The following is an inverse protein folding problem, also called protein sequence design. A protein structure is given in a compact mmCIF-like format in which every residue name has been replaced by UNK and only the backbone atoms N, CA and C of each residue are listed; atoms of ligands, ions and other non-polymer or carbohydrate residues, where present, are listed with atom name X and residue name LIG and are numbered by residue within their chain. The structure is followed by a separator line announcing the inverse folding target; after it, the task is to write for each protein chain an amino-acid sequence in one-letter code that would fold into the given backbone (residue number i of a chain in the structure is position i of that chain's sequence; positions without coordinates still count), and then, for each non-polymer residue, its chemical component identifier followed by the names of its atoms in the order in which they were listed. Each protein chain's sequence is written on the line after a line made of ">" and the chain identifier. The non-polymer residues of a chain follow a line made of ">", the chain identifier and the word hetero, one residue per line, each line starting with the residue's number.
data_IF_123027980550
#
_entry.id   IF_123027980550
#
_cell.length_a   1.000
_cell.length_b   1.000
_cell.length_c   1.000
_cell.angle_alpha   90.00
_cell.angle_beta   90.00
_cell.angle_gamma   90.00
#
_symmetry.space_group_name_H-M   'P 1'
#
loop_
_entity.id
_entity.type
_entity.pdbx_description
1 polymer ?
#
# COMPACT_ATOMS: atom_id res chain seq x y z
N UNK A 1 -13.36 7.29 8.54
CA UNK A 1 -12.79 5.63 8.99
C UNK A 1 -12.18 4.98 7.07
N UNK A 2 -10.91 3.92 7.94
CA UNK A 2 -10.31 4.08 6.49
C UNK A 2 -10.41 2.10 6.47
N UNK A 3 -11.02 1.62 5.87
CA UNK A 3 -10.59 0.09 5.50
C UNK A 3 -9.66 -0.45 3.94
N UNK A 4 -9.51 -1.68 4.09
CA UNK A 4 -8.67 -2.15 3.33
C UNK A 4 -8.46 -3.24 3.38
N UNK A 5 -8.70 -4.31 2.23
CA UNK A 5 -8.42 -5.41 1.83
C UNK A 5 -7.25 -5.84 1.16
N UNK A 6 -6.37 -6.53 1.34
CA UNK A 6 -5.62 -7.50 -0.29
C UNK A 6 -5.21 -8.65 -0.48
N UNK A 7 -5.38 -8.82 -1.39
CA UNK A 7 -5.46 -10.57 -1.84
C UNK A 7 -4.32 -10.79 -2.50
N UNK A 8 -3.59 -11.07 -2.21
CA UNK A 8 -2.21 -11.69 -2.88
C UNK A 8 -1.84 -12.74 -3.53
N UNK A 9 -2.20 -13.74 -4.61
CA UNK A 9 -1.40 -14.66 -5.10
C UNK A 9 -0.19 -15.37 -5.90
N UNK A 10 0.18 -16.16 -5.07
CA UNK A 10 1.50 -16.71 -6.37
C UNK A 10 1.42 -16.74 -7.73
N UNK A 11 0.12 -17.59 -7.96
CA UNK A 11 -0.15 -16.98 -9.46
C UNK A 11 -1.60 -16.20 -9.45
N UNK A 12 -2.11 -16.25 -10.77
CA UNK A 12 -3.00 -15.72 -11.62
C UNK A 12 -4.40 -15.28 -10.46
N UNK A 13 -4.75 -16.54 -9.93
CA UNK A 13 -5.91 -17.07 -8.81
C UNK A 13 -5.62 -18.29 -8.48
N UNK A 14 -5.89 -18.32 -7.13
CA UNK A 14 -6.43 -19.49 -6.35
C UNK A 14 -5.11 -19.96 -5.32
N UNK A 15 -3.66 -19.55 -5.62
CA UNK A 15 -2.85 -19.82 -4.94
C UNK A 15 -2.48 -18.48 -3.57
N UNK A 16 -2.91 -18.48 -2.58
CA UNK A 16 -3.12 -17.77 -1.55
C UNK A 16 -1.53 -17.51 -1.54
N UNK A 17 -1.05 -16.13 -1.34
CA UNK A 17 0.18 -15.81 -0.94
C UNK A 17 -0.07 -15.07 0.35
N UNK A 18 -0.55 -13.95 0.44
CA UNK A 18 -1.00 -13.37 1.51
C UNK A 18 -2.42 -12.39 1.68
N UNK A 19 -3.19 -12.68 2.37
CA UNK A 19 -4.50 -12.07 2.97
C UNK A 19 -4.30 -11.18 3.83
N UNK A 20 -4.66 -9.64 3.64
CA UNK A 20 -4.27 -8.16 4.50
C UNK A 20 -5.29 -7.78 4.60
N UNK A 21 -5.93 -7.83 6.50
CA UNK A 21 -7.11 -6.81 6.35
C UNK A 21 -7.05 -5.87 7.18
N UNK A 22 -7.43 -4.57 6.67
CA UNK A 22 -6.98 -3.53 7.62
C UNK A 22 -8.10 -2.31 8.27
N UNK A 23 -8.18 -2.12 8.99
CA UNK A 23 -9.03 -0.48 9.26
C UNK A 23 -8.34 0.18 10.53
N UNK A 24 -9.11 1.55 10.29
CA UNK A 24 -7.75 2.60 11.07
C UNK A 24 -9.38 3.78 11.11
N UNK A 25 -9.00 4.69 12.28
CA UNK A 25 -9.94 5.95 12.46
C UNK A 25 -8.58 7.26 11.91
N UNK A 26 -9.35 7.79 11.16
CA UNK A 26 -8.33 9.19 11.04
C UNK A 26 -9.13 10.65 11.26
N UNK A 27 -8.12 11.37 12.18
CA UNK A 27 -8.46 12.79 11.56
C UNK A 27 -7.80 13.79 10.93
N UNK A 28 -8.88 14.63 9.91
CA UNK A 28 -8.21 15.90 9.51
C UNK A 28 -7.55 16.95 10.15
N UNK A 29 -6.30 17.14 10.06
CA UNK A 29 -5.56 18.28 10.95
C UNK A 29 -6.55 19.53 9.86
N UNK A 30 -6.26 19.89 9.03
CA UNK A 30 -6.22 20.90 7.84
C UNK A 30 -7.03 20.68 6.83
N UNK A 31 -8.03 21.56 6.55
CA UNK A 31 -8.72 21.26 4.67
C UNK A 31 -8.65 20.19 4.09
N UNK A 32 -8.32 18.52 4.71
CA UNK A 32 -8.28 17.50 4.29
C UNK A 32 -7.12 17.30 3.42
N UNK A 33 -6.25 17.96 3.72
CA UNK A 33 -4.40 18.27 3.31
C UNK A 33 -3.63 17.58 3.87
N UNK A 34 -4.14 17.13 5.63
CA UNK A 34 -3.09 16.80 6.36
C UNK A 34 -4.13 15.66 7.35
N UNK A 35 -3.56 13.88 7.37
CA UNK A 35 -5.00 13.58 7.81
C UNK A 35 -3.63 12.63 8.71
N UNK A 36 -3.90 12.38 10.93
CA UNK A 36 -3.36 11.32 11.36
C UNK A 36 -4.45 10.50 11.24
N UNK A 37 -4.05 9.06 11.64
CA UNK A 37 -4.58 7.84 11.36
C UNK A 37 -3.99 6.90 12.08
N UNK A 38 -4.78 6.34 13.22
CA UNK A 38 -4.23 4.93 14.01
C UNK A 38 -5.18 4.33 13.22
N UNK A 39 -4.38 2.86 13.28
CA UNK A 39 -5.26 1.38 12.91
C UNK A 39 -4.49 0.59 13.17
N UNK A 40 -5.43 -0.74 13.26
CA UNK A 40 -4.80 -2.32 13.03
C UNK A 40 -4.80 -2.68 11.56
N UNK A 41 -4.43 -3.40 11.40
CA UNK A 41 -3.89 -4.94 10.82
C UNK A 41 -3.60 -6.26 11.00
N UNK A 42 -4.47 -7.13 10.09
CA UNK A 42 -4.59 -8.30 10.47
C UNK A 42 -3.46 -9.46 8.80
N UNK A 43 -2.97 -9.65 9.40
CA UNK A 43 -2.39 -9.89 8.20
C UNK A 43 -1.83 -11.89 8.20
N UNK A 44 -2.51 -12.92 7.48
CA UNK A 44 -2.33 -14.24 7.08
C UNK A 44 -1.50 -14.52 5.84
N UNK A 45 -0.15 -15.01 6.00
CA UNK A 45 0.74 -14.91 4.98
C UNK A 45 1.19 -16.64 4.79
N UNK A 46 0.88 -17.15 3.86
CA UNK A 46 1.19 -18.30 3.52
C UNK A 46 2.57 -18.47 2.28
N UNK A 47 3.46 -19.29 3.09
CA UNK A 47 4.55 -19.26 2.80
C UNK A 47 5.20 -20.47 2.16
N UNK A 48 5.45 -21.00 0.95
CA UNK A 48 6.29 -21.90 0.89
C UNK A 48 7.18 -22.50 1.23
N UNK A 49 7.83 -23.68 1.63
CA UNK A 49 8.81 -24.58 2.51
C UNK A 49 9.65 -24.48 1.38
N UNK A 50 10.75 -23.83 1.43
CA UNK A 50 11.74 -24.47 0.29
C UNK A 50 11.62 -26.21 0.15
N UNK A 51 11.98 -26.63 -1.12
CA UNK A 51 11.71 -28.35 -1.34
C UNK A 51 10.30 -28.81 -0.88
N UNK A 52 9.39 -28.44 -0.37
CA UNK A 52 8.29 -29.19 -0.22
C UNK A 52 7.10 -28.31 -1.13
N UNK A 53 5.65 -28.90 -1.38
CA UNK A 53 4.76 -28.13 -1.69
C UNK A 53 4.23 -27.67 -0.70
N UNK A 54 4.39 -28.10 0.84
CA UNK A 54 3.49 -27.37 1.64
C UNK A 54 3.86 -25.76 2.06
N UNK A 55 2.98 -25.23 2.56
CA UNK A 55 2.82 -24.02 2.92
C UNK A 55 2.51 -23.61 4.09
N UNK A 56 3.37 -22.91 4.93
CA UNK A 56 3.59 -22.11 6.16
C UNK A 56 2.90 -20.80 6.33
N UNK A 57 1.87 -21.22 7.19
CA UNK A 57 1.06 -20.12 7.86
C UNK A 57 2.07 -19.20 8.57
N UNK A 58 1.61 -18.11 8.70
CA UNK A 58 2.59 -16.87 9.71
C UNK A 58 1.58 -15.65 9.70
N UNK A 59 0.60 -15.80 10.28
CA UNK A 59 0.13 -14.98 11.48
C UNK A 59 0.56 -13.26 12.10
N UNK A 60 0.11 -12.04 11.33
CA UNK A 60 1.08 -11.10 11.97
C UNK A 60 -0.33 -9.86 12.42
N UNK A 61 -0.22 -9.51 13.56
CA UNK A 61 -1.22 -8.52 14.13
C UNK A 61 -0.52 -7.33 14.12
N UNK A 62 -1.13 -6.18 13.72
CA UNK A 62 -0.42 -4.69 13.64
C UNK A 62 -0.91 -3.63 13.78
N UNK A 63 -0.32 -2.94 14.64
CA UNK A 63 -0.78 -1.27 14.86
C UNK A 63 -0.17 -0.27 14.47
N UNK A 64 -0.67 0.71 13.81
CA UNK A 64 0.27 1.30 13.73
C UNK A 64 -0.30 3.13 13.19
N UNK A 65 0.61 4.22 13.25
CA UNK A 65 0.12 5.31 13.64
C UNK A 65 1.06 5.99 12.04
N UNK A 66 -0.26 6.72 11.47
CA UNK A 66 0.33 7.36 10.19
C UNK A 66 0.19 8.84 9.93
N UNK A 67 0.92 9.58 9.17
CA UNK A 67 0.54 10.67 9.10
C UNK A 67 0.66 10.65 7.39
N UNK A 68 -0.53 11.66 6.74
CA UNK A 68 -0.35 11.74 4.97
C UNK A 68 -0.47 12.91 4.93
N UNK A 69 0.44 13.24 4.55
CA UNK A 69 0.38 14.66 3.42
C UNK A 69 -0.22 14.83 2.14
N UNK A 70 -0.82 15.66 1.40
CA UNK A 70 -1.29 16.29 0.22
C UNK A 70 -0.91 17.31 -0.53
N UNK A 71 -0.07 17.58 -1.30
CA UNK A 71 0.25 18.53 -2.15
C UNK A 71 0.16 18.67 -3.86
N UNK A 72 0.16 19.88 -4.52
CA UNK A 72 -0.03 19.55 -5.32
C UNK A 72 1.24 20.52 -6.25
N UNK A 73 1.53 20.41 -7.57
CA UNK A 73 2.88 21.26 -8.01
C UNK A 73 1.83 20.98 -9.70
N UNK A 74 1.72 22.48 -9.82
CA UNK A 74 1.10 22.34 -10.98
C UNK A 74 0.16 21.26 -11.09
N UNK A 75 -0.51 20.78 -12.33
CA UNK A 75 -1.35 19.53 -12.60
C UNK A 75 -1.11 18.31 -11.65
N UNK A 76 -0.01 18.40 -10.88
CA UNK A 76 0.67 17.05 -10.39
C UNK A 76 -0.05 16.81 -8.93
N UNK A 77 -0.80 16.00 -8.34
CA UNK A 77 -1.09 15.75 -6.89
C UNK A 77 -0.14 14.74 -6.59
N UNK A 78 0.82 15.51 -5.26
CA UNK A 78 1.55 14.46 -4.12
C UNK A 78 1.21 14.03 -3.34
N UNK A 79 1.48 13.05 -3.08
CA UNK A 79 0.86 12.29 -1.41
C UNK A 79 2.41 11.67 -0.69
N UNK A 80 2.39 11.73 0.56
CA UNK A 80 3.86 11.68 1.53
C UNK A 80 2.73 11.05 2.60
N UNK A 81 3.32 9.72 2.70
CA UNK A 81 2.69 9.06 3.82
C UNK A 81 4.05 8.62 4.43
N UNK A 82 3.95 9.41 6.16
CA UNK A 82 4.74 8.64 7.04
C UNK A 82 4.24 7.71 7.81
N UNK A 83 4.48 5.86 8.19
CA UNK A 83 4.02 5.29 9.06
C UNK A 83 4.91 4.71 10.23
N UNK A 84 4.54 4.70 11.30
CA UNK A 84 5.55 3.87 11.95
C UNK A 84 3.80 2.59 12.27
N UNK A 85 4.80 1.20 12.37
CA UNK A 85 4.11 -0.23 12.43
C UNK A 85 4.71 -0.90 13.59
N UNK A 86 3.96 -1.31 14.67
CA UNK A 86 4.00 -2.22 15.37
C UNK A 86 3.89 -3.43 15.09
N UNK A 87 4.65 -4.48 15.13
CA UNK A 87 4.44 -5.55 14.41
C UNK A 87 4.58 -6.91 15.29
N UNK A 88 3.32 -7.63 15.32
CA UNK A 88 3.43 -8.85 16.61
C UNK A 88 3.18 -10.04 15.29
N UNK A 89 4.61 -10.86 15.22
CA UNK A 89 4.56 -11.83 13.95
C UNK A 89 4.87 -13.12 15.06
N UNK A 90 3.47 -13.74 15.29
CA UNK A 90 3.38 -14.99 15.40
C UNK A 90 4.00 -14.71 17.01
N UNK A 91 5.07 -15.13 17.91
CA UNK A 91 5.88 -14.77 19.19
C UNK A 91 6.81 -13.63 19.32
N UNK A 92 7.14 -13.16 17.73
CA UNK A 92 8.03 -11.99 18.02
C UNK A 92 7.58 -10.38 17.81
N UNK A 93 7.98 -9.54 18.78
CA UNK A 93 8.12 -8.42 18.61
C UNK A 93 8.65 -7.83 17.61
N UNK A 94 8.27 -7.02 16.29
CA UNK A 94 9.28 -6.03 15.38
C UNK A 94 8.49 -4.47 15.25
N UNK A 95 9.30 -3.44 14.77
CA UNK A 95 8.91 -2.52 14.63
C UNK A 95 9.43 -1.73 13.14
N UNK A 96 8.70 -0.82 12.41
CA UNK A 96 9.35 -0.62 11.52
C UNK A 96 8.47 0.67 10.79
N UNK A 97 9.23 1.54 9.96
CA UNK A 97 9.23 2.94 9.64
C UNK A 97 8.80 2.96 8.25
N UNK A 98 7.99 3.31 7.73
CA UNK A 98 7.65 3.41 5.95
C UNK A 98 7.21 4.89 5.73
N UNK A 99 8.39 5.16 4.55
CA UNK A 99 8.10 6.29 3.76
C UNK A 99 7.14 6.45 2.34
N UNK A 100 6.56 6.43 2.07
CA UNK A 100 5.73 6.25 1.21
C UNK A 100 5.45 7.86 0.34
N UNK A 101 5.78 8.14 -1.15
CA UNK A 101 5.46 9.18 -1.92
C UNK A 101 4.68 8.79 -3.34
N UNK A 102 4.27 9.49 -3.24
CA UNK A 102 2.99 9.29 -4.62
C UNK A 102 2.73 10.72 -5.87
N UNK A 103 2.72 10.76 -6.34
CA UNK A 103 2.32 11.13 -7.54
C UNK A 103 1.12 10.90 -8.59
N UNK A 104 -0.14 11.43 -8.67
CA UNK A 104 -0.55 10.97 -9.88
C UNK A 104 -0.49 12.67 -10.90
N UNK A 105 -0.47 12.02 -11.82
CA UNK A 105 -0.32 12.61 -12.90
C UNK A 105 -1.64 12.87 -13.97
N UNK A 106 -2.67 13.54 -14.38
CA UNK A 106 -3.64 13.57 -15.09
C UNK A 106 -3.12 13.73 -16.40
N UNK A 107 -3.97 12.95 -17.43
CA UNK A 107 -3.65 12.64 -18.75
C UNK A 107 -4.90 13.08 -19.37
N UNK A 108 -5.94 12.38 -18.90
CA UNK A 108 -7.45 13.03 -19.52
C UNK A 108 -8.47 13.75 -18.93
N UNK A 109 -8.77 14.51 -18.73
CA UNK A 109 -10.03 15.10 -18.18
C UNK A 109 -11.81 14.90 -18.37
N UNK A 110 -11.88 14.52 -17.91
CA UNK A 110 -13.81 14.61 -18.17
C UNK A 110 -14.54 16.05 -18.77
N UNK A 111 -16.00 16.00 -19.14
CA UNK A 111 -15.79 17.00 -19.78
C UNK A 111 -16.48 18.23 -18.06
N UNK A 112 -16.89 17.66 -17.11
CA UNK A 112 -17.12 18.24 -15.98
C UNK A 112 -15.49 18.70 -14.83
N UNK A 113 -14.35 18.76 -15.57
CA UNK A 113 -12.95 18.85 -15.26
C UNK A 113 -12.29 18.02 -14.36
N UNK A 114 -12.92 16.55 -14.09
CA UNK A 114 -12.63 15.92 -13.37
C UNK A 114 -11.49 14.98 -13.75
N UNK A 115 -10.34 14.30 -13.18
CA UNK A 115 -9.31 13.77 -13.98
C UNK A 115 -9.89 12.28 -14.25
N UNK A 116 -10.18 12.22 -15.50
CA UNK A 116 -11.09 10.68 -15.73
C UNK A 116 -9.73 9.56 -15.98
N UNK A 117 -8.21 9.97 -17.15
CA UNK A 117 -7.48 8.63 -16.99
C UNK A 117 -6.45 9.79 -16.48
N UNK A 118 -5.42 8.98 -15.58
CA UNK A 118 -4.19 9.52 -14.92
C UNK A 118 -2.99 8.52 -14.82
N UNK A 119 -1.80 8.96 -14.89
CA UNK A 119 -0.54 8.40 -14.60
C UNK A 119 -0.29 7.97 -12.96
N UNK A 120 0.00 7.16 -12.47
CA UNK A 120 -0.04 6.87 -10.79
C UNK A 120 1.00 6.20 -11.00
N UNK A 121 2.18 7.00 -9.97
CA UNK A 121 3.42 6.34 -9.74
C UNK A 121 3.58 6.32 -8.30
N UNK A 122 4.50 5.60 -7.42
CA UNK A 122 4.72 5.81 -5.86
C UNK A 122 6.04 5.29 -5.81
N UNK A 123 6.85 5.66 -4.52
CA UNK A 123 7.88 4.90 -3.96
C UNK A 123 7.49 4.81 -2.49
N UNK A 124 8.09 3.48 -2.34
CA UNK A 124 7.61 2.85 -0.68
C UNK A 124 9.17 2.22 -0.02
N UNK A 125 9.15 3.22 0.92
CA UNK A 125 10.45 2.80 1.83
C UNK A 125 10.34 2.12 2.94
N UNK A 126 10.83 1.01 3.31
CA UNK A 126 10.49 0.05 4.88
C UNK A 126 11.83 0.07 5.25
N UNK A 127 12.07 0.24 6.57
CA UNK A 127 13.11 0.52 7.65
C UNK A 127 12.84 -0.17 8.28
N UNK A 128 13.10 -1.21 9.24
CA UNK A 128 13.05 -1.60 10.44
C UNK A 128 13.98 -1.23 11.35
N UNK A 129 13.86 -1.14 12.51
CA UNK A 129 14.30 -0.96 13.70
C UNK A 129 14.98 -1.92 14.49
N UNK A 130 14.91 -2.68 14.10
CA UNK A 130 15.98 -3.57 14.85
C UNK A 130 16.14 -4.86 13.93
N UNK A 131 17.53 -5.40 14.08
CA UNK A 131 18.19 -6.49 12.51
C UNK A 131 18.46 -5.76 11.65
N UNK A 132 18.56 -6.29 9.96
CA UNK A 132 18.57 -5.77 9.37
C UNK A 132 17.92 -4.28 8.81
N UNK A 133 18.53 -2.88 8.78
CA UNK A 133 17.72 -1.75 8.69
C UNK A 133 17.32 -1.73 7.47
N UNK A 134 17.43 -2.17 6.34
CA UNK A 134 16.72 -2.06 5.18
C UNK A 134 15.92 -2.90 5.08
N UNK A 135 14.81 -3.13 5.26
CA UNK A 135 13.35 -4.32 4.76
C UNK A 135 13.38 -4.21 2.95
N UNK A 136 12.97 -3.29 2.66
CA UNK A 136 12.62 -3.25 1.11
C UNK A 136 12.07 -2.02 0.57
N UNK A 137 12.49 -1.65 -0.22
CA UNK A 137 11.97 -0.63 -1.19
C UNK A 137 10.99 -0.87 -2.59
N UNK A 138 9.53 -0.28 -2.86
CA UNK A 138 8.76 -0.61 -3.76
C UNK A 138 8.86 0.51 -4.23
N UNK A 139 8.44 0.23 -5.94
CA UNK A 139 8.42 1.08 -7.18
C UNK A 139 7.29 0.29 -7.96
N UNK A 140 6.25 1.46 -8.13
CA UNK A 140 4.86 1.52 -8.82
C UNK A 140 5.02 2.65 -9.69
N UNK A 141 4.47 2.06 -11.19
CA UNK A 141 4.16 2.76 -11.81
C UNK A 141 2.43 2.32 -12.71
N UNK A 142 1.60 3.13 -13.51
CA UNK A 142 0.31 2.09 -13.67
C UNK A 142 -0.48 3.54 -14.16
N UNK A 143 -1.79 3.01 -14.44
CA UNK A 143 -2.88 3.94 -14.92
C UNK A 143 -4.31 3.41 -13.96
N UNK A 144 -4.33 5.16 -13.51
CA UNK A 144 -5.78 4.76 -13.14
C UNK A 144 -6.77 5.75 -14.02
N UNK A 145 -8.15 5.03 -13.61
CA UNK A 145 -9.43 5.32 -14.11
C UNK A 145 -10.34 5.87 -13.18
N UNK A 146 -10.92 7.09 -13.27
CA UNK A 146 -12.08 7.66 -12.35
C UNK A 146 -13.33 7.07 -12.77
N UNK A 147 -14.09 6.41 -12.49
CA UNK A 147 -15.14 5.54 -12.81
C UNK A 147 -16.29 6.82 -12.39
N UNK A 148 -16.25 7.31 -11.41
CA UNK A 148 -17.11 7.85 -10.52
C UNK A 148 -16.16 8.71 -9.68
N UNK A 149 -17.59 9.78 -8.84
CA UNK A 149 -17.17 10.44 -7.99
C UNK A 149 -16.85 9.73 -6.40
N UNK A 150 -17.08 8.11 -6.71
CA UNK A 150 -16.71 7.56 -5.59
C UNK A 150 -16.00 6.42 -5.83
N UNK A 151 -16.04 5.80 -7.30
CA UNK A 151 -14.93 4.53 -7.26
C UNK A 151 -13.59 5.21 -8.42
N UNK A 152 -12.48 4.61 -8.03
CA UNK A 152 -11.65 4.93 -8.91
C UNK A 152 -10.40 3.47 -9.12
N UNK A 153 -10.03 3.36 -10.11
CA UNK A 153 -9.33 1.69 -10.64
C UNK A 153 -8.52 1.87 -10.89
N UNK A 154 -7.43 1.72 -10.41
CA UNK A 154 -6.28 1.47 -11.16
C UNK A 154 -5.75 0.06 -11.06
N UNK A 155 -4.63 0.24 -12.25
CA UNK A 155 -3.69 -1.07 -12.73
C UNK A 155 -2.46 -0.83 -12.89
N UNK A 156 -1.21 -1.62 -12.63
CA UNK A 156 -0.30 -1.13 -12.90
C UNK A 156 0.64 -2.02 -12.19
N UNK A 157 2.15 -2.01 -12.62
CA UNK A 157 3.30 -2.85 -12.19
C UNK A 157 4.45 -2.36 -11.40
N UNK A 158 4.31 -3.40 -10.35
CA UNK A 158 5.09 -2.98 -8.98
C UNK A 158 6.49 -3.67 -8.94
N UNK A 159 7.83 -3.14 -8.96
CA UNK A 159 8.74 -3.93 -8.46
C UNK A 159 9.07 -3.61 -7.39
N UNK A 160 9.11 -4.70 -6.02
CA UNK A 160 9.68 -4.71 -4.26
C UNK A 160 11.24 -5.60 -4.78
N UNK A 161 12.20 -4.01 -4.44
CA UNK A 161 13.54 -4.46 -4.09
C UNK A 161 13.90 -5.07 -2.92
N UNK A 162 14.14 -5.95 -2.43
CA UNK A 162 15.00 -6.91 -0.87
C UNK A 162 16.56 -6.01 -1.07
N UNK A 163 17.33 -6.64 -0.12
CA UNK A 163 18.51 -6.26 -0.18
C UNK A 163 19.21 -7.40 -1.17
N UNK A 164 18.91 -8.53 -0.78
CA UNK A 164 19.57 -9.26 -2.15
C UNK A 164 18.61 -10.30 -3.25
N UNK A 165 17.20 -9.43 -3.78
CA UNK A 165 16.37 -10.31 -4.34
C UNK A 165 15.49 -8.90 -4.77
N UNK A 166 14.86 -9.24 -5.97
CA UNK A 166 13.51 -8.77 -6.42
C UNK A 166 12.47 -9.27 -6.34
N UNK A 167 11.53 -9.00 -6.54
CA UNK A 167 10.28 -9.52 -6.97
C UNK A 167 9.09 -8.42 -7.67
N UNK A 168 8.55 -8.81 -8.78
CA UNK A 168 7.81 -8.49 -9.78
C UNK A 168 6.27 -8.28 -9.36
N UNK A 169 5.70 -7.69 -9.55
CA UNK A 169 3.81 -7.65 -9.39
C UNK A 169 3.23 -6.73 -10.33
N UNK A 170 1.96 -7.50 -10.35
CA UNK A 170 0.65 -6.64 -11.20
C UNK A 170 -0.39 -6.84 -10.29
N UNK A 171 -0.77 -5.01 -10.36
CA UNK A 171 -1.47 -4.79 -9.15
C UNK A 171 -2.80 -4.26 -9.95
N UNK A 172 -3.80 -4.50 -9.44
CA UNK A 172 -5.38 -4.05 -9.68
C UNK A 172 -5.92 -3.37 -8.48
N UNK A 173 -6.40 -2.30 -8.26
CA UNK A 173 -6.83 -1.15 -6.99
C UNK A 173 -7.95 -1.09 -7.64
N UNK A 174 -8.87 -1.08 -6.31
CA UNK A 174 -9.89 -0.40 -6.43
C UNK A 174 -10.16 0.73 -5.25
N UNK A 175 -10.12 1.78 -5.04
CA UNK A 175 -11.11 2.77 -3.97
C UNK A 175 -11.98 3.35 -4.38
N UNK A 176 -12.57 3.15 -3.38
CA UNK A 176 -14.02 2.97 -2.82
C UNK A 176 -14.28 4.37 -1.91
N UNK A 177 -14.82 5.54 -2.07
CA UNK A 177 -15.36 6.43 -1.19
C UNK A 177 -16.37 6.92 -0.57
N UNK A 178 -17.18 6.97 0.14
CA UNK A 178 -18.23 6.68 1.19
C UNK A 178 -18.92 7.78 1.50
#
# INVERSE_FOLDING_TARGET
>A
IHNEVQYRNYDAVGDLEQLLLRTGVGYNLSENNHNLLLGYGYILSENYISNIQFKQSVNEHRIFQQFTSKDKIGSVSLTHRYRFEQRFVEEHFKMRLRYFLAAKIPLIKSKDGHDKFYFSAYNEVFLNTKSTFFDRNRVFGGIGYQLNNKIRLEAGYMNQIFESSTRDQFNFITFVTF
#
